data_IF_594507253084
#
_entry.id   IF_594507253084
#
_cell.length_a   1.000
_cell.length_b   1.000
_cell.length_c   1.000
_cell.angle_alpha   90.00
_cell.angle_beta   90.00
_cell.angle_gamma   90.00
#
_symmetry.space_group_name_H-M   'P 1'
#
loop_
_entity.id
_entity.type
_entity.pdbx_description
1 polymer ?
#
# COMPACT_ATOMS: atom_id res chain seq x y z
N UNK A 1 -12.88 14.37 3.34
CA UNK A 1 -13.73 12.97 2.97
C UNK A 1 -13.23 11.96 3.21
N UNK A 2 -11.55 12.08 2.33
CA UNK A 2 -11.09 10.71 2.09
C UNK A 2 -10.49 10.28 3.63
N UNK A 3 -9.52 11.07 4.32
CA UNK A 3 -9.18 10.73 5.45
C UNK A 3 -10.27 10.09 6.42
N UNK A 4 -11.13 11.17 6.59
CA UNK A 4 -12.57 10.71 7.02
C UNK A 4 -13.21 9.06 6.97
N UNK A 5 -13.04 8.82 5.97
CA UNK A 5 -13.23 7.28 5.54
C UNK A 5 -12.03 6.27 5.83
N UNK A 6 -11.14 6.91 5.52
CA UNK A 6 -9.78 5.82 6.37
C UNK A 6 -10.01 5.77 7.30
N UNK A 7 -9.98 6.76 8.27
CA UNK A 7 -10.04 6.69 9.78
C UNK A 7 -11.00 5.64 10.46
N UNK A 8 -12.35 5.79 9.64
CA UNK A 8 -13.55 5.39 10.21
C UNK A 8 -13.29 3.75 9.71
N UNK A 9 -12.71 3.37 8.18
CA UNK A 9 -12.04 2.11 8.00
C UNK A 9 -11.10 1.45 9.06
N UNK A 10 -10.62 1.99 9.59
CA UNK A 10 -9.42 1.90 10.14
C UNK A 10 -9.96 1.51 11.62
N UNK A 11 -10.38 1.82 12.39
CA UNK A 11 -11.32 2.04 13.43
C UNK A 11 -11.95 0.50 13.41
N UNK A 12 -12.93 0.91 12.33
CA UNK A 12 -14.26 -0.45 12.11
C UNK A 12 -12.79 -2.20 11.71
N UNK A 13 -11.91 -1.94 11.27
CA UNK A 13 -11.15 -3.16 11.18
C UNK A 13 -10.08 -3.57 12.78
N UNK A 14 -10.74 -2.54 13.73
CA UNK A 14 -9.82 -2.75 15.04
C UNK A 14 -10.31 -4.18 15.67
N UNK A 15 -11.86 -4.65 15.81
CA UNK A 15 -12.59 -5.08 16.57
C UNK A 15 -11.70 -6.85 15.57
N UNK A 16 -12.16 -7.17 14.60
CA UNK A 16 -11.42 -8.46 14.16
C UNK A 16 -10.12 -8.30 13.94
N UNK A 17 -9.30 -7.56 13.82
CA UNK A 17 -7.79 -7.43 14.46
C UNK A 17 -7.28 -8.11 15.82
N UNK A 18 -8.26 -7.04 16.08
CA UNK A 18 -7.79 -8.04 17.73
C UNK A 18 -8.52 -9.02 18.23
N UNK A 19 -9.40 -9.60 17.87
CA UNK A 19 -9.85 -10.63 17.67
C UNK A 19 -9.05 -12.03 17.41
N UNK A 20 -8.50 -11.66 16.09
CA UNK A 20 -7.44 -12.54 14.81
C UNK A 20 -6.20 -12.55 15.90
N UNK A 21 -5.45 -11.56 16.35
CA UNK A 21 -4.01 -11.51 17.44
C UNK A 21 -4.43 -12.10 18.61
N UNK A 22 -5.41 -12.09 19.15
CA UNK A 22 -5.70 -13.06 20.17
C UNK A 22 -5.95 -15.07 20.33
N UNK A 23 -6.59 -14.69 19.11
CA UNK A 23 -7.01 -16.13 18.72
C UNK A 23 -5.79 -16.99 18.30
N UNK A 24 -4.31 -16.18 17.91
CA UNK A 24 -3.29 -16.30 16.97
C UNK A 24 -2.24 -16.64 18.22
N UNK A 25 -2.32 -15.46 18.90
CA UNK A 25 -0.67 -15.02 19.42
C UNK A 25 -1.04 -15.29 20.93
N UNK A 26 -2.46 -15.53 21.56
CA UNK A 26 -3.08 -15.31 22.88
C UNK A 26 -2.53 -14.17 23.58
N UNK A 27 -3.54 -13.83 24.78
CA UNK A 27 -3.48 -12.11 25.59
C UNK A 27 -1.87 -12.26 26.20
N UNK A 28 -1.37 -13.52 26.40
CA UNK A 28 0.18 -13.19 27.11
C UNK A 28 1.06 -12.63 26.67
N UNK A 29 0.91 -12.89 25.23
CA UNK A 29 1.84 -12.35 23.77
C UNK A 29 1.64 -11.32 23.67
N UNK A 30 0.56 -11.00 23.63
CA UNK A 30 -0.09 -9.70 23.39
C UNK A 30 0.59 -8.67 24.62
N UNK A 31 -0.10 -9.10 25.58
CA UNK A 31 0.60 -8.38 26.92
C UNK A 31 1.91 -7.97 26.82
N UNK A 32 2.97 -9.19 26.76
CA UNK A 32 3.97 -8.71 27.11
C UNK A 32 4.72 -8.21 25.64
N UNK A 33 4.36 -8.18 24.43
CA UNK A 33 4.15 -7.34 23.30
C UNK A 33 4.29 -5.51 23.41
N UNK A 34 3.15 -5.35 24.39
CA UNK A 34 2.91 -4.08 24.89
C UNK A 34 3.73 -3.83 26.07
N UNK A 35 4.02 -4.18 27.02
CA UNK A 35 4.84 -4.01 27.97
C UNK A 35 6.11 -3.88 27.72
N UNK A 36 6.66 -4.23 26.86
CA UNK A 36 8.20 -4.45 25.89
C UNK A 36 8.45 -3.48 24.48
N UNK A 37 7.52 -2.62 24.77
CA UNK A 37 7.50 -1.53 23.60
C UNK A 37 8.68 -0.65 23.29
N UNK A 38 9.20 -1.68 22.00
CA UNK A 38 10.71 -0.68 22.03
C UNK A 38 10.88 0.71 21.32
N UNK A 39 11.91 1.81 21.50
CA UNK A 39 11.75 2.78 20.79
C UNK A 39 11.58 2.77 19.12
N UNK A 40 12.43 1.57 18.87
CA UNK A 40 12.65 0.99 17.54
C UNK A 40 10.98 0.62 16.59
N UNK A 41 10.60 -0.10 17.54
CA UNK A 41 9.18 -0.63 17.37
C UNK A 41 7.83 0.63 17.31
N UNK A 42 7.90 1.82 17.73
CA UNK A 42 7.28 2.61 17.48
C UNK A 42 7.79 3.50 16.30
N UNK A 43 9.11 3.81 16.32
CA UNK A 43 9.33 4.65 15.06
C UNK A 43 8.51 3.71 13.55
N UNK A 44 9.02 2.69 13.49
CA UNK A 44 8.53 1.49 12.53
C UNK A 44 6.55 1.95 12.49
N UNK A 45 6.01 2.37 13.71
CA UNK A 45 4.74 2.33 13.42
C UNK A 45 4.43 3.71 13.15
N UNK A 46 5.23 4.72 13.60
CA UNK A 46 5.26 5.66 13.07
C UNK A 46 5.23 6.27 11.56
N UNK A 47 6.19 5.69 11.64
CA UNK A 47 6.58 5.36 10.22
C UNK A 47 5.47 5.08 8.72
N UNK A 48 5.02 3.81 9.35
CA UNK A 48 4.06 2.97 8.84
C UNK A 48 2.69 3.69 8.43
N UNK A 49 2.00 4.12 9.88
CA UNK A 49 1.03 4.85 9.75
C UNK A 49 0.87 6.24 9.54
N UNK A 50 1.71 6.87 9.83
CA UNK A 50 1.73 8.44 8.96
C UNK A 50 2.42 8.57 7.66
N UNK A 51 3.91 8.03 7.96
CA UNK A 51 5.06 8.00 6.91
C UNK A 51 4.17 7.54 5.56
N UNK A 52 3.72 6.10 5.59
CA UNK A 52 3.49 5.33 4.46
C UNK A 52 1.58 5.63 4.10
N UNK A 53 0.83 5.33 5.11
CA UNK A 53 -0.44 4.96 5.34
C UNK A 53 -1.54 6.62 4.73
N UNK A 54 -0.84 6.95 6.12
CA UNK A 54 -2.02 8.42 6.27
C UNK A 54 -1.48 9.53 5.32
N UNK A 55 -0.04 9.57 4.77
CA UNK A 55 0.21 10.75 3.58
C UNK A 55 -0.13 9.67 2.20
N UNK A 56 0.18 8.65 2.05
CA UNK A 56 -0.32 7.86 0.73
C UNK A 56 -1.32 7.95 0.39
N UNK A 57 -2.67 7.67 1.52
CA UNK A 57 -4.24 7.72 1.07
C UNK A 57 -4.20 9.35 0.94
N UNK A 58 -3.67 10.02 1.64
CA UNK A 58 -3.95 11.52 1.08
C UNK A 58 -3.62 12.03 -0.46
N UNK A 59 -2.28 11.52 -0.90
CA UNK A 59 -1.84 11.84 -1.87
C UNK A 59 -2.96 10.70 -3.28
N UNK A 60 -3.49 9.76 -2.62
CA UNK A 60 -4.00 9.37 -3.54
C UNK A 60 -5.52 9.55 -3.77
N UNK A 61 -5.60 9.87 -2.53
CA UNK A 61 -7.10 10.94 -2.77
C UNK A 61 -7.39 12.23 -3.41
N UNK A 62 -5.77 12.88 -3.50
CA UNK A 62 -6.23 13.78 -4.35
C UNK A 62 -5.98 13.88 -5.71
N UNK A 63 -5.14 12.18 -5.94
CA UNK A 63 -4.92 12.11 -7.78
C UNK A 63 -6.28 11.62 -7.98
N UNK A 64 -7.32 10.91 -7.45
CA UNK A 64 -8.84 10.36 -7.82
C UNK A 64 -9.37 11.99 -7.54
N UNK A 65 -9.53 13.03 -6.66
CA UNK A 65 -9.79 14.14 -6.67
C UNK A 65 -9.85 14.70 -7.87
N UNK A 66 -8.47 15.03 -8.54
CA UNK A 66 -8.13 15.66 -9.98
C UNK A 66 -7.62 14.93 -11.28
N UNK A 67 -8.37 13.26 -11.27
CA UNK A 67 -8.33 12.18 -12.49
C UNK A 67 -9.06 11.12 -12.07
N UNK A 68 -9.62 10.74 -13.28
CA UNK A 68 -10.60 9.18 -13.08
C UNK A 68 -9.58 8.18 -12.27
N UNK A 69 -10.36 7.27 -11.50
CA UNK A 69 -10.04 6.23 -11.53
C UNK A 69 -9.03 5.05 -12.36
N UNK A 70 -9.41 5.54 -13.97
CA UNK A 70 -9.57 4.60 -14.44
C UNK A 70 -7.81 4.98 -15.07
N UNK A 71 -7.26 6.03 -14.60
CA UNK A 71 -6.29 6.75 -15.09
C UNK A 71 -5.24 6.20 -13.43
N UNK A 72 -5.55 6.42 -12.62
CA UNK A 72 -4.68 6.35 -11.31
C UNK A 72 -4.26 5.04 -10.77
N UNK A 73 -5.66 4.11 -10.99
CA UNK A 73 -5.29 2.54 -10.83
C UNK A 73 -4.55 2.05 -11.34
N UNK A 74 -3.70 1.91 -12.26
CA UNK A 74 -2.63 1.26 -13.18
C UNK A 74 -1.34 1.37 -12.48
N UNK A 75 -1.20 2.69 -12.08
CA UNK A 75 -0.20 3.03 -10.88
C UNK A 75 0.17 2.51 -10.11
N UNK A 76 -1.41 2.03 -9.29
CA UNK A 76 -1.07 0.89 -7.77
C UNK A 76 -0.72 -0.17 -8.18
N UNK A 77 -0.13 -0.75 -9.79
CA UNK A 77 0.30 -2.06 -10.01
C UNK A 77 2.16 -2.18 -10.06
N UNK A 78 2.73 -0.70 -10.11
CA UNK A 78 3.77 -0.07 -9.98
C UNK A 78 4.51 -0.86 -8.14
N UNK A 79 3.64 -0.59 -7.03
CA UNK A 79 3.95 -0.81 -5.59
C UNK A 79 4.62 -1.69 -6.08
N UNK A 80 4.39 -3.19 -5.85
CA UNK A 80 5.56 -4.37 -5.94
C UNK A 80 7.02 -4.26 -6.55
N UNK A 81 6.98 -3.68 -7.24
CA UNK A 81 8.37 -3.25 -7.68
C UNK A 81 9.41 -2.03 -7.32
N UNK A 82 8.20 -1.02 -6.94
CA UNK A 82 8.97 -0.08 -5.61
C UNK A 82 9.47 -0.39 -4.61
N UNK A 83 8.67 -1.29 -4.19
CA UNK A 83 9.13 -2.42 -2.68
C UNK A 83 10.25 -3.00 -3.04
N UNK A 84 10.47 -3.81 -4.32
CA UNK A 84 11.50 -4.66 -4.33
C UNK A 84 12.70 -3.63 -4.65
N UNK A 85 12.67 -2.64 -5.13
CA UNK A 85 13.65 -1.51 -5.56
C UNK A 85 14.29 -0.96 -3.82
N UNK A 86 13.04 -0.71 -3.41
CA UNK A 86 13.56 -0.52 -1.82
C UNK A 86 14.27 -1.52 -0.99
N UNK A 87 13.69 -2.50 -1.42
CA UNK A 87 14.38 -4.04 -0.74
C UNK A 87 16.06 -4.12 -1.22
N UNK A 88 16.04 -4.39 -2.82
CA UNK A 88 17.50 -4.23 -2.57
C UNK A 88 18.31 -2.92 -2.27
N UNK A 89 17.72 -1.92 -2.35
CA UNK A 89 18.95 -0.22 -1.85
C UNK A 89 18.91 -0.61 -0.39
N UNK A 90 18.08 -1.09 0.45
CA UNK A 90 18.35 -0.80 1.83
C UNK A 90 18.79 -2.53 2.62
N UNK A 91 18.66 -3.57 2.04
CA UNK A 91 18.62 -4.40 2.34
C UNK A 91 20.22 -5.56 1.47
N UNK A 92 20.20 -4.75 0.77
CA UNK A 92 21.25 -5.27 -0.41
C UNK A 92 21.17 -6.82 -1.48
N UNK A 93 19.40 -6.81 -1.47
CA UNK A 93 18.62 -8.45 -1.88
C UNK A 93 19.30 -7.80 -3.21
N UNK A 94 19.91 -9.18 -4.04
CA UNK A 94 19.94 -9.41 -5.38
C UNK A 94 19.04 -10.66 -5.68
N UNK A 95 18.66 -9.79 -6.94
CA UNK A 95 17.11 -10.38 -7.68
C UNK A 95 17.79 -11.20 -8.65
N UNK A 96 17.65 -12.39 -9.09
CA UNK A 96 18.03 -13.30 -10.32
C UNK A 96 17.82 -13.14 -11.40
N UNK A 97 18.70 -12.85 -12.67
CA UNK A 97 18.26 -12.53 -14.12
C UNK A 97 16.58 -13.03 -14.23
N UNK A 98 15.97 -13.97 -14.12
CA UNK A 98 14.12 -14.02 -14.12
C UNK A 98 13.96 -13.65 -13.73
N UNK A 99 13.82 -13.34 -12.38
CA UNK A 99 13.07 -12.47 -11.32
C UNK A 99 13.06 -10.93 -12.24
N UNK A 100 14.58 -10.28 -12.67
CA UNK A 100 15.09 -9.21 -13.25
C UNK A 100 13.61 -9.28 -14.43
N UNK A 101 13.87 -10.07 -15.60
CA UNK A 101 13.20 -10.41 -16.45
C UNK A 101 11.82 -10.12 -16.91
N UNK A 102 10.80 -10.73 -15.54
CA UNK A 102 9.74 -11.30 -15.46
C UNK A 102 9.14 -9.42 -14.73
N UNK A 103 10.13 -8.55 -13.84
CA UNK A 103 9.59 -7.41 -13.73
C UNK A 103 9.94 -6.23 -14.60
N UNK A 104 10.76 -6.50 -15.78
CA UNK A 104 10.61 -5.75 -16.84
C UNK A 104 9.34 -5.95 -17.68
N UNK A 105 8.87 -6.75 -17.83
CA UNK A 105 7.87 -7.35 -18.59
C UNK A 105 6.61 -6.65 -18.01
N UNK A 106 6.74 -6.72 -16.96
CA UNK A 106 5.27 -5.95 -16.11
C UNK A 106 5.32 -4.46 -15.92
N UNK A 107 6.67 -4.17 -16.02
CA UNK A 107 6.63 -2.41 -16.27
C UNK A 107 5.86 -2.10 -17.50
N UNK A 108 6.50 -2.55 -18.60
CA UNK A 108 6.66 -2.75 -20.25
C UNK A 108 4.77 -2.76 -19.89
N UNK A 109 4.60 -3.70 -19.58
CA UNK A 109 2.91 -4.18 -19.85
C UNK A 109 1.89 -2.93 -19.48
N UNK A 110 2.73 -2.01 -18.30
CA UNK A 110 1.95 -0.98 -17.85
C UNK A 110 2.29 0.23 -18.12
N UNK A 111 3.34 0.01 -18.89
CA UNK A 111 3.82 1.38 -19.76
C UNK A 111 2.82 1.38 -21.47
N UNK A 112 2.59 -0.24 -21.66
CA UNK A 112 1.92 0.01 -22.91
C UNK A 112 0.60 0.57 -22.64
N UNK A 113 -0.18 -0.42 -21.53
CA UNK A 113 -1.98 0.01 -20.97
C UNK A 113 -2.03 1.66 -20.72
N UNK A 114 -0.63 2.45 -19.54
CA UNK A 114 -1.17 3.70 -20.07
C UNK A 114 -0.71 4.50 -21.29
N UNK A 115 0.38 4.14 -21.97
CA UNK A 115 0.41 5.22 -23.65
C UNK A 115 -0.56 4.96 -24.27
N UNK A 116 -0.59 3.81 -24.73
CA UNK A 116 -2.12 3.30 -25.40
C UNK A 116 -3.05 3.34 -25.18
N UNK A 117 -3.41 2.73 -23.96
CA UNK A 117 -4.86 2.31 -24.07
C UNK A 117 -5.76 3.68 -23.44
N UNK A 118 -6.30 4.09 -24.63
CA UNK A 118 -7.04 4.92 -24.57
C UNK A 118 -8.75 4.60 -24.10
N UNK A 119 -9.24 4.76 -23.03
CA UNK A 119 -10.54 4.62 -22.56
C UNK A 119 -11.18 5.61 -23.40
N UNK A 120 -12.40 5.42 -23.89
CA UNK A 120 -13.06 6.20 -24.61
C UNK A 120 -14.04 6.26 -23.33
N UNK A 121 -14.65 7.72 -22.76
CA UNK A 121 -15.56 7.77 -22.32
C UNK A 121 -16.65 7.29 -22.90
N UNK A 122 -17.38 6.13 -21.89
CA UNK A 122 -19.01 5.77 -22.35
C UNK A 122 -19.67 7.26 -21.90
N UNK A 123 -20.83 7.65 -22.88
CA UNK A 123 -21.74 8.67 -22.39
C UNK A 123 -22.60 8.74 -21.42
N UNK A 124 -21.88 9.42 -20.21
CA UNK A 124 -22.79 9.47 -19.21
C UNK A 124 -24.32 9.45 -19.39
N UNK A 125 -25.43 8.83 -19.24
CA UNK A 125 -26.78 9.16 -19.40
C UNK A 125 -27.03 9.90 -18.12
N UNK A 126 -27.62 10.98 -18.53
CA UNK A 126 -27.89 12.08 -17.91
C UNK A 126 -29.40 11.67 -17.46
#
# INVERSE_FOLDING_TARGET
PMLDLFAWVSLASLPPLVAASLLADGPAAIWASLSHLSPGVMGCLLALSIGSTTIGYWIWGRLLHAYTAAQVVPFALLVPFIGAGASAIVFGEQFGPLRLSGMLIVVAGIAIMLLFGRARPLPEVA
#
